data_IF_334645282928
#
_entry.id   IF_334645282928
#
_cell.length_a   1.000
_cell.length_b   1.000
_cell.length_c   1.000
_cell.angle_alpha   90.00
_cell.angle_beta   90.00
_cell.angle_gamma   90.00
#
_symmetry.space_group_name_H-M   'P 1'
#
loop_
_entity.id
_entity.type
_entity.pdbx_description
1 polymer ?
#
# COMPACT_ATOMS: atom_id res chain seq x y z
N UNK A 1 -19.10 -7.77 -8.37
CA UNK A 1 -17.81 -7.73 -7.63
C UNK A 1 -17.32 -6.79 -7.01
N UNK A 2 -17.18 -5.79 -5.85
CA UNK A 2 -16.85 -5.04 -5.43
C UNK A 2 -15.14 -5.02 -5.60
N UNK A 3 -14.92 -3.76 -5.90
CA UNK A 3 -12.99 -3.42 -5.78
C UNK A 3 -13.37 -2.38 -4.40
N UNK A 4 -11.93 -2.90 -3.67
CA UNK A 4 -12.28 -2.40 -2.31
C UNK A 4 -11.07 -1.59 -2.53
N UNK A 5 -11.00 -0.16 -2.32
CA UNK A 5 -9.11 0.46 -2.19
C UNK A 5 -8.70 0.86 -1.24
N UNK A 6 -7.62 0.68 -0.38
CA UNK A 6 -7.34 1.41 0.44
C UNK A 6 -6.27 2.39 0.28
N UNK A 7 -6.45 3.66 0.99
CA UNK A 7 -5.24 5.15 0.38
C UNK A 7 -4.34 4.50 2.23
N UNK A 8 -3.28 4.56 1.94
CA UNK A 8 -2.57 5.23 3.34
C UNK A 8 -1.57 5.66 2.66
N UNK A 9 -0.50 6.27 3.62
CA UNK A 9 0.94 6.85 3.40
C UNK A 9 1.66 6.27 4.30
N UNK A 10 3.08 6.13 3.29
CA UNK A 10 4.04 5.56 3.78
C UNK A 10 5.44 6.39 3.67
N UNK A 11 6.28 6.04 4.31
CA UNK A 11 7.89 6.75 3.95
C UNK A 11 8.14 5.49 2.88
N UNK A 12 8.99 5.76 1.97
CA UNK A 12 9.68 4.77 0.76
C UNK A 12 10.97 4.82 1.65
N UNK A 13 11.20 3.76 1.81
CA UNK A 13 12.43 3.02 2.47
C UNK A 13 13.60 2.70 1.67
N UNK A 14 14.99 2.19 2.04
CA UNK A 14 15.58 1.91 1.62
C UNK A 14 15.72 1.25 0.66
N UNK A 15 16.14 1.09 -0.58
CA UNK A 15 16.02 0.17 -2.03
C UNK A 15 14.96 0.45 -2.74
N UNK A 16 13.94 1.68 -2.38
CA UNK A 16 12.78 1.86 -3.02
C UNK A 16 11.66 1.23 -2.13
N UNK A 17 11.64 0.40 -0.90
CA UNK A 17 11.05 -0.02 -0.48
C UNK A 17 9.81 0.50 0.15
N UNK A 18 8.64 0.12 -0.03
CA UNK A 18 7.87 0.57 1.33
C UNK A 18 6.87 -0.66 1.79
N UNK A 19 6.47 -0.48 2.93
CA UNK A 19 5.69 -1.26 3.85
C UNK A 19 4.64 -1.03 3.79
N UNK A 20 3.49 -2.34 3.22
CA UNK A 20 2.11 -2.09 3.34
C UNK A 20 1.62 -2.21 4.63
N UNK A 21 1.05 -1.28 5.16
CA UNK A 21 0.39 -1.68 6.83
C UNK A 21 -0.35 -2.85 6.99
N UNK A 22 -0.37 -3.49 8.29
CA UNK A 22 -1.28 -4.27 8.93
C UNK A 22 -2.31 -4.82 8.37
N UNK A 23 -2.78 -3.01 8.67
CA UNK A 23 -4.42 -3.10 8.62
C UNK A 23 -5.05 -3.19 7.18
N UNK A 24 -4.23 -2.35 6.03
CA UNK A 24 -4.48 -2.50 5.17
C UNK A 24 -4.32 -4.13 4.22
N UNK A 25 -3.68 -4.87 4.95
CA UNK A 25 -3.50 -6.25 4.39
C UNK A 25 -4.23 -7.30 4.63
N UNK A 26 -5.29 -6.86 6.45
CA UNK A 26 -6.31 -7.25 6.86
C UNK A 26 -7.26 -7.26 5.72
N UNK A 27 -7.48 -5.55 5.76
CA UNK A 27 -8.77 -5.15 5.24
C UNK A 27 -8.78 -5.83 3.71
N UNK A 28 -7.67 -5.66 3.07
CA UNK A 28 -7.82 -6.71 1.94
C UNK A 28 -7.65 -7.64 1.60
N UNK A 29 -7.35 -8.51 2.42
CA UNK A 29 -6.94 -9.84 2.62
C UNK A 29 -5.71 -10.08 1.72
N UNK A 30 -4.60 -9.20 2.36
CA UNK A 30 -3.51 -9.34 1.27
C UNK A 30 -2.71 -10.28 1.48
N UNK A 31 -2.24 -11.56 0.75
CA UNK A 31 -1.15 -12.57 1.52
C UNK A 31 0.16 -12.98 0.40
N UNK A 32 0.86 -13.26 0.89
CA UNK A 32 1.71 -14.04 0.03
C UNK A 32 1.60 -14.43 -1.36
N UNK A 33 2.43 -13.73 -2.34
CA UNK A 33 1.74 -14.59 -3.93
C UNK A 33 0.68 -13.57 -4.24
N UNK A 34 -0.17 -12.61 -3.19
CA UNK A 34 -1.05 -11.91 -4.05
C UNK A 34 -0.50 -10.76 -4.86
N UNK A 35 -1.45 -10.28 -5.62
CA UNK A 35 -0.61 -9.49 -6.70
C UNK A 35 -1.99 -7.80 -6.50
N UNK A 36 -1.21 -6.85 -6.44
CA UNK A 36 -2.00 -5.84 -5.84
C UNK A 36 -1.24 -4.35 -6.88
N UNK A 37 -2.29 -3.50 -7.15
CA UNK A 37 -1.92 -2.77 -8.16
C UNK A 37 -1.98 -1.54 -7.31
N UNK A 38 -0.87 0.08 -7.30
CA UNK A 38 -0.74 0.10 -6.53
C UNK A 38 -0.71 1.60 -7.00
N UNK A 39 -1.50 2.68 -6.88
CA UNK A 39 -1.75 4.61 -7.39
C UNK A 39 -0.26 5.07 -6.57
N UNK A 40 0.92 5.62 -7.20
CA UNK A 40 1.54 6.42 -6.22
C UNK A 40 1.75 7.79 -6.44
N UNK A 41 1.57 8.60 -5.20
CA UNK A 41 1.38 10.36 -6.16
C UNK A 41 2.37 10.38 -4.41
N UNK A 42 3.27 11.64 -4.96
CA UNK A 42 4.58 11.82 -3.90
C UNK A 42 3.67 13.23 -2.91
N UNK A 43 4.13 12.79 -1.77
CA UNK A 43 3.64 13.79 -1.10
C UNK A 43 4.49 14.64 -0.06
N UNK A 44 4.16 15.66 -0.85
CA UNK A 44 5.33 17.10 -0.44
C UNK A 44 5.34 17.43 1.04
N UNK A 45 6.03 17.53 1.85
CA UNK A 45 6.56 17.73 3.23
C UNK A 45 6.87 19.24 3.16
N UNK A 46 6.69 19.64 3.62
CA UNK A 46 7.30 21.28 3.69
C UNK A 46 8.17 21.42 4.69
#
# INVERSE_FOLDING_TARGET
>A
MSVEEVEFTVYVRKSGRVTVPKEVRDALDIKKGNLVKCKIKKVAMG
#
